data_IF_070008721135
#
_entry.id   IF_070008721135
#
_cell.length_a   1.000
_cell.length_b   1.000
_cell.length_c   1.000
_cell.angle_alpha   90.00
_cell.angle_beta   90.00
_cell.angle_gamma   90.00
#
_symmetry.space_group_name_H-M   'P 1'
#
loop_
_entity.id
_entity.type
_entity.pdbx_description
1 polymer ?
#
# COMPACT_ATOMS: atom_id res chain seq x y z
N UNK A 1 23.24 6.10 -0.02
CA UNK A 1 23.46 7.33 -1.43
C UNK A 1 21.71 7.36 -2.13
N UNK A 2 21.25 8.67 -1.91
CA UNK A 2 20.03 8.66 -2.98
C UNK A 2 20.78 9.15 -4.28
N UNK A 3 20.36 7.88 -5.29
CA UNK A 3 20.42 8.16 -6.83
C UNK A 3 19.57 9.16 -7.63
N UNK A 4 20.11 10.37 -8.28
CA UNK A 4 19.24 11.46 -8.42
C UNK A 4 17.99 10.99 -9.90
N UNK A 5 17.20 10.73 -9.76
CA UNK A 5 17.03 10.52 -11.47
C UNK A 5 16.26 11.90 -11.86
N UNK A 6 16.64 11.95 -13.38
CA UNK A 6 16.21 13.21 -13.93
C UNK A 6 15.30 12.55 -14.82
N UNK A 7 14.13 13.72 -15.51
CA UNK A 7 13.25 13.48 -15.82
C UNK A 7 12.87 14.77 -16.85
N UNK A 8 12.90 14.54 -18.07
CA UNK A 8 12.71 15.77 -18.83
C UNK A 8 11.37 16.22 -18.87
N UNK A 9 11.18 17.82 -18.70
CA UNK A 9 9.60 17.98 -18.28
C UNK A 9 8.81 18.22 -19.74
N UNK A 10 9.86 18.11 -20.96
CA UNK A 10 9.12 18.58 -22.41
C UNK A 10 9.21 17.04 -22.08
N UNK A 11 7.72 16.60 -22.67
CA UNK A 11 7.18 15.12 -22.43
C UNK A 11 7.59 14.26 -24.01
N UNK A 12 8.22 15.81 -25.25
CA UNK A 12 8.56 15.05 -26.38
C UNK A 12 9.90 14.14 -25.84
N UNK A 13 11.08 15.07 -25.16
CA UNK A 13 12.19 14.31 -25.14
C UNK A 13 12.74 13.47 -24.08
N UNK A 14 11.42 13.37 -23.05
CA UNK A 14 11.48 12.45 -21.79
C UNK A 14 11.59 10.83 -22.24
N UNK A 15 12.27 10.53 -21.46
CA UNK A 15 12.65 9.24 -21.94
C UNK A 15 12.08 8.03 -20.63
N UNK A 16 11.66 7.14 -20.65
CA UNK A 16 11.32 5.67 -19.48
C UNK A 16 12.45 6.27 -18.43
N UNK A 17 12.33 5.91 -17.83
CA UNK A 17 13.20 5.29 -16.67
C UNK A 17 14.24 4.55 -16.35
N UNK A 18 15.62 5.04 -16.21
CA UNK A 18 16.81 3.98 -16.44
C UNK A 18 16.70 2.55 -16.20
N UNK A 19 17.12 1.73 -16.40
CA UNK A 19 17.29 0.01 -16.24
C UNK A 19 17.90 -0.29 -14.26
N UNK A 20 18.08 1.05 -13.88
CA UNK A 20 19.07 0.64 -12.32
C UNK A 20 17.65 1.58 -11.52
N UNK A 21 17.05 2.16 -12.16
CA UNK A 21 15.89 1.96 -11.51
C UNK A 21 14.70 0.81 -10.83
N UNK A 22 14.81 -0.38 -12.05
CA UNK A 22 13.90 -0.95 -11.31
C UNK A 22 15.04 -2.53 -11.13
N UNK A 23 16.05 -1.72 -10.67
CA UNK A 23 16.90 -3.06 -10.15
C UNK A 23 17.98 -2.66 -8.75
N UNK A 24 17.73 -1.09 -8.55
CA UNK A 24 18.02 -0.55 -7.40
C UNK A 24 17.75 -0.77 -6.02
N UNK A 25 18.07 -1.86 -4.82
CA UNK A 25 17.44 -1.98 -4.02
C UNK A 25 17.30 -0.91 -3.11
N UNK A 26 17.74 0.00 -2.92
CA UNK A 26 17.43 1.20 -2.05
C UNK A 26 16.49 2.06 -2.65
N UNK A 27 15.85 2.54 -4.30
CA UNK A 27 15.14 2.79 -4.77
C UNK A 27 14.10 2.55 -4.59
N UNK A 28 14.00 1.11 -4.33
CA UNK A 28 12.69 0.30 -4.12
C UNK A 28 12.18 0.60 -2.67
N UNK A 29 13.20 0.46 -1.36
CA UNK A 29 12.89 0.68 -0.33
C UNK A 29 12.64 2.15 -0.15
N UNK A 30 13.19 3.08 -1.21
CA UNK A 30 12.50 4.75 -1.19
C UNK A 30 11.19 4.49 -1.24
N UNK A 31 11.09 3.88 -2.56
CA UNK A 31 9.62 3.53 -3.57
C UNK A 31 8.36 3.49 -2.38
N UNK A 32 8.85 2.47 -1.30
CA UNK A 32 7.83 1.73 -0.32
C UNK A 32 7.48 2.81 0.16
N UNK A 33 8.55 3.53 1.06
CA UNK A 33 8.40 4.11 1.92
C UNK A 33 7.80 6.01 1.53
N UNK A 34 8.03 6.27 0.58
CA UNK A 34 7.60 7.39 -0.01
C UNK A 34 6.68 7.60 -0.91
N UNK A 35 6.18 6.63 -1.47
CA UNK A 35 4.79 6.52 -2.40
C UNK A 35 4.15 5.35 -1.96
N UNK A 36 4.23 4.23 -1.58
CA UNK A 36 3.33 3.02 -1.42
C UNK A 36 2.56 3.18 0.08
N UNK A 37 3.52 3.42 1.24
CA UNK A 37 3.10 3.72 2.26
C UNK A 37 2.41 5.29 2.84
N UNK A 38 2.03 6.01 1.53
CA UNK A 38 1.26 7.11 1.58
C UNK A 38 0.62 7.10 0.29
N UNK A 39 0.50 6.40 -0.27
CA UNK A 39 -1.26 6.11 -1.19
C UNK A 39 -2.08 5.91 -0.56
N UNK A 40 -3.22 5.93 -1.67
CA UNK A 40 -4.55 5.24 -1.57
C UNK A 40 -4.10 3.70 -1.82
N UNK A 41 -4.67 3.05 -1.83
CA UNK A 41 -4.64 1.12 -2.21
C UNK A 41 -6.32 0.93 -2.34
N UNK A 42 -6.70 0.35 -3.50
CA UNK A 42 -8.18 -0.55 -3.82
C UNK A 42 -7.65 -2.04 -2.74
N UNK A 43 -8.90 -1.83 -2.12
CA UNK A 43 -8.25 -3.10 -1.37
C UNK A 43 -9.93 -4.16 -1.71
N UNK A 44 -10.34 -3.94 -2.36
CA UNK A 44 -11.75 -4.45 -2.61
C UNK A 44 -12.73 -3.83 -2.73
N UNK A 45 -14.26 -4.03 -3.01
CA UNK A 45 -15.30 -3.24 -3.04
C UNK A 45 -16.18 -4.04 -1.56
N UNK A 46 -17.64 -3.43 -1.47
CA UNK A 46 -17.82 -3.60 -0.28
C UNK A 46 -18.96 -5.04 -0.15
N UNK A 47 -18.49 -5.84 -1.36
CA UNK A 47 -18.64 -7.12 -1.25
C UNK A 47 -18.29 -8.26 -0.67
N UNK A 48 -17.31 -7.95 -0.20
CA UNK A 48 -16.01 -8.23 0.93
C UNK A 48 -16.72 -8.60 2.19
N UNK A 49 -17.85 -7.53 2.14
CA UNK A 49 -18.11 -7.64 3.84
C UNK A 49 -19.75 -8.07 3.69
N UNK A 50 -20.74 -8.62 3.12
CA UNK A 50 -21.75 -8.70 2.67
C UNK A 50 -22.44 -8.71 4.08
N UNK A 51 -21.90 -9.05 5.13
CA UNK A 51 -22.58 -9.83 6.24
C UNK A 51 -22.83 -8.17 7.30
N UNK A 52 -23.31 -8.28 7.98
CA UNK A 52 -23.00 -6.81 9.25
C UNK A 52 -22.61 -7.55 10.55
N UNK A 53 -21.96 -6.66 11.44
CA UNK A 53 -21.09 -7.68 12.40
C UNK A 53 -19.77 -8.21 11.95
N UNK A 54 -19.17 -7.97 10.45
CA UNK A 54 -18.13 -8.98 9.86
C UNK A 54 -17.20 -8.05 10.38
N UNK A 55 -15.62 -8.83 10.38
CA UNK A 55 -14.27 -8.77 10.55
C UNK A 55 -13.68 -9.63 9.73
N UNK A 56 -12.68 -8.89 8.46
CA UNK A 56 -12.16 -8.93 7.50
C UNK A 56 -10.66 -9.08 7.68
N UNK A 57 -9.34 -10.16 8.08
CA UNK A 57 -8.17 -10.10 7.38
C UNK A 57 -7.90 -9.45 6.51
N UNK A 58 -7.20 -8.42 6.22
CA UNK A 58 -6.81 -8.25 4.97
C UNK A 58 -4.87 -8.15 4.66
N UNK A 59 -3.99 -8.13 4.11
CA UNK A 59 -2.54 -7.49 3.88
C UNK A 59 -2.41 -7.00 2.62
N UNK A 60 -2.30 -6.03 3.07
CA UNK A 60 -1.57 -4.93 1.72
C UNK A 60 -0.71 -4.86 1.17
N UNK A 61 -0.64 -5.32 -0.20
CA UNK A 61 0.03 -5.80 -1.06
C UNK A 61 1.40 -6.46 -0.30
N UNK A 62 1.06 -7.92 0.18
CA UNK A 62 1.53 -8.82 0.63
C UNK A 62 3.35 -9.16 -0.31
N UNK A 63 4.08 -9.50 0.41
CA UNK A 63 5.31 -9.67 0.17
C UNK A 63 6.28 -8.58 -0.25
N UNK A 64 4.93 -7.59 -0.54
CA UNK A 64 5.82 -5.71 -0.78
C UNK A 64 5.55 -5.05 0.56
N UNK A 65 4.69 -4.32 1.32
CA UNK A 65 4.16 -3.57 2.09
C UNK A 65 4.10 -4.78 3.22
N UNK A 66 2.99 -5.61 3.14
CA UNK A 66 2.82 -6.65 4.22
C UNK A 66 2.10 -6.06 5.33
N UNK A 67 1.48 -5.06 5.05
CA UNK A 67 0.63 -4.41 6.26
C UNK A 67 -0.57 -4.95 6.71
N UNK A 68 -0.76 -5.38 8.02
CA UNK A 68 -2.07 -6.08 7.96
C UNK A 68 -2.80 -5.11 8.24
N UNK A 69 -3.96 -5.24 8.23
CA UNK A 69 -5.22 -4.60 8.68
C UNK A 69 -6.62 -5.64 8.89
N UNK A 70 -8.01 -4.26 9.83
CA UNK A 70 -8.71 -5.93 9.92
C UNK A 70 -9.93 -4.50 9.23
N UNK A 71 -10.81 -5.32 8.37
CA UNK A 71 -11.59 -4.09 7.78
C UNK A 71 -13.30 -4.87 8.53
N UNK A 72 -13.91 -4.06 9.28
CA UNK A 72 -15.38 -4.43 9.32
C UNK A 72 -16.68 -3.57 8.88
N UNK A 73 -17.55 -4.02 9.23
CA UNK A 73 -18.76 -3.59 9.07
C UNK A 73 -19.28 -3.95 9.93
N UNK A 74 -20.10 -2.63 10.97
CA UNK A 74 -21.08 -2.65 12.07
C UNK A 74 -22.49 -2.88 11.62
N UNK A 75 -23.45 -3.32 12.40
CA UNK A 75 -25.07 -3.18 11.95
C UNK A 75 -25.62 -1.85 11.29
N UNK A 76 -24.97 -0.77 11.52
CA UNK A 76 -25.36 0.28 11.07
C UNK A 76 -24.61 0.17 9.31
N UNK A 77 -24.24 -0.33 8.82
CA UNK A 77 -23.21 -0.75 7.42
C UNK A 77 -21.99 0.11 7.16
N UNK A 78 -21.49 0.94 8.95
CA UNK A 78 -20.38 1.63 8.81
C UNK A 78 -19.29 0.81 8.68
N UNK A 79 -17.98 1.02 7.59
CA UNK A 79 -17.31 0.31 7.12
C UNK A 79 -15.94 0.83 8.24
N UNK A 80 -14.89 0.24 8.63
CA UNK A 80 -14.07 0.71 9.29
C UNK A 80 -12.31 0.09 8.86
N UNK A 81 -11.74 0.45 9.40
CA UNK A 81 -10.39 -0.16 8.98
C UNK A 81 -9.27 -0.08 10.21
N UNK A 82 -8.93 -0.75 10.47
CA UNK A 82 -7.95 -0.82 11.66
C UNK A 82 -6.94 -1.31 11.35
N UNK A 83 -5.43 -1.08 12.08
CA UNK A 83 -4.59 -1.92 11.91
C UNK A 83 -4.23 -3.33 12.44
N UNK A 84 -4.02 -4.43 12.11
CA UNK A 84 -4.31 -5.67 12.09
C UNK A 84 -2.75 -6.10 13.24
N UNK A 85 -2.21 -5.06 13.99
CA UNK A 85 -0.90 -5.30 14.77
C UNK A 85 -1.38 -5.34 16.51
N UNK A 86 -1.09 -6.18 17.27
CA UNK A 86 -1.68 -5.77 18.69
C UNK A 86 -0.48 -4.98 19.09
N UNK A 87 -1.04 -4.17 19.91
CA UNK A 87 -0.14 -3.27 20.45
C UNK A 87 0.35 -3.54 21.85
N UNK A 88 0.27 -4.71 22.36
CA UNK A 88 0.24 -5.34 23.89
C UNK A 88 1.23 -6.58 23.45
N UNK A 89 1.29 -7.39 22.43
CA UNK A 89 2.24 -8.65 22.52
C UNK A 89 2.32 -8.63 20.64
N UNK A 90 2.55 -7.51 19.98
CA UNK A 90 2.43 -7.54 18.43
C UNK A 90 2.02 -8.66 17.63
N UNK A 91 0.80 -8.96 17.59
CA UNK A 91 0.25 -10.12 16.86
C UNK A 91 -0.32 -9.04 15.82
#
# INVERSE_FOLDING_TARGET
MVTKINVDKDIRLAETLPAKFYKDENLFDISKKKIFLRSWHWIGDDTLLKEKNTIIPYNILPEFLDEPILVSCSEDDKLSCFSNVCTHRGN
#
